data_IF_720755358135
#
_entry.id   IF_720755358135
#
_cell.length_a   1.000
_cell.length_b   1.000
_cell.length_c   1.000
_cell.angle_alpha   90.00
_cell.angle_beta   90.00
_cell.angle_gamma   90.00
#
_symmetry.space_group_name_H-M   'P 1'
#
loop_
_entity.id
_entity.type
_entity.pdbx_description
1 polymer ?
#
# COMPACT_ATOMS: atom_id res chain seq x y z
N UNK A 1 6.37 6.39 4.85
CA UNK A 1 7.08 5.78 3.95
C UNK A 1 8.63 4.78 4.82
N UNK A 2 9.69 5.48 4.80
CA UNK A 2 11.01 4.66 5.60
C UNK A 2 10.72 3.87 6.48
N UNK A 3 9.64 4.69 7.47
CA UNK A 3 9.60 3.66 9.24
C UNK A 3 8.62 2.34 9.05
N UNK A 4 7.38 2.69 7.97
CA UNK A 4 7.08 1.35 7.94
C UNK A 4 7.39 0.22 7.40
N UNK A 5 8.01 0.67 5.96
CA UNK A 5 8.46 -0.80 5.39
C UNK A 5 9.50 -1.22 6.67
N UNK A 6 10.18 -0.30 7.27
CA UNK A 6 11.45 -0.90 8.06
C UNK A 6 10.71 -1.39 9.24
N UNK A 7 9.44 -1.24 10.12
CA UNK A 7 8.61 -1.69 11.34
C UNK A 7 8.06 -3.20 10.49
N UNK A 8 7.83 -3.43 9.40
CA UNK A 8 7.13 -4.56 8.89
C UNK A 8 8.20 -5.53 8.33
N UNK A 9 9.20 -5.29 8.13
CA UNK A 9 10.55 -6.23 7.51
C UNK A 9 11.07 -6.49 9.28
N UNK A 10 11.37 -5.79 10.12
CA UNK A 10 11.45 -6.06 11.55
C UNK A 10 10.56 -7.37 12.04
N UNK A 11 9.44 -6.88 12.15
CA UNK A 11 8.54 -7.53 12.36
C UNK A 11 8.25 -8.95 11.50
N UNK A 12 8.48 -9.15 10.55
CA UNK A 12 8.55 -10.13 9.41
C UNK A 12 10.18 -10.96 10.52
N UNK A 13 10.92 -10.64 9.96
CA UNK A 13 12.36 -11.18 10.97
C UNK A 13 12.00 -12.54 12.24
N UNK A 14 11.28 -11.30 13.24
CA UNK A 14 10.81 -11.61 14.36
C UNK A 14 10.15 -13.22 14.28
N UNK A 15 8.92 -12.76 13.47
CA UNK A 15 7.16 -13.77 13.64
C UNK A 15 7.80 -14.77 13.01
N UNK A 16 8.90 -14.92 11.73
CA UNK A 16 9.23 -15.87 10.83
C UNK A 16 10.10 -17.06 12.05
N UNK A 17 11.25 -15.76 12.89
CA UNK A 17 11.96 -16.75 13.50
C UNK A 17 11.51 -17.63 14.87
N UNK A 18 10.03 -17.01 15.34
CA UNK A 18 9.51 -17.53 16.54
C UNK A 18 8.48 -18.83 16.08
N UNK A 19 8.20 -18.40 14.24
CA UNK A 19 7.50 -19.46 13.86
C UNK A 19 8.32 -20.73 13.40
N UNK A 20 9.50 -20.38 12.85
CA UNK A 20 10.32 -21.74 12.74
C UNK A 20 11.07 -22.61 14.01
N UNK A 21 11.11 -21.75 15.05
CA UNK A 21 11.46 -22.47 16.47
C UNK A 21 10.39 -23.42 16.97
N UNK A 22 9.23 -22.61 17.02
CA UNK A 22 7.65 -23.36 17.22
C UNK A 22 7.78 -24.72 16.50
N UNK A 23 8.10 -24.61 14.81
CA UNK A 23 7.94 -25.67 14.06
C UNK A 23 8.55 -26.42 14.36
N UNK A 24 9.94 -26.92 14.85
CA UNK A 24 10.77 -27.28 15.26
C UNK A 24 10.69 -27.66 16.64
N UNK A 25 10.32 -27.18 17.41
CA UNK A 25 9.46 -27.86 19.21
C UNK A 25 8.32 -28.60 18.76
N UNK A 26 7.17 -28.06 18.32
CA UNK A 26 5.82 -28.85 17.79
C UNK A 26 6.47 -30.34 17.35
N UNK A 27 6.67 -29.68 16.26
CA UNK A 27 6.91 -30.49 14.69
C UNK A 27 7.96 -31.81 14.81
N UNK A 28 9.10 -31.14 15.27
CA UNK A 28 10.40 -32.04 15.10
C UNK A 28 10.99 -32.54 13.59
N UNK A 29 10.52 -31.34 12.72
CA UNK A 29 10.83 -30.59 11.41
C UNK A 29 12.25 -30.03 11.13
N UNK A 30 13.32 -30.86 11.08
CA UNK A 30 14.34 -29.96 10.57
C UNK A 30 14.31 -28.83 9.87
N UNK A 31 14.20 -27.58 9.72
CA UNK A 31 13.61 -26.67 9.19
C UNK A 31 14.91 -26.09 8.55
N UNK A 32 15.52 -26.61 7.28
CA UNK A 32 17.03 -26.05 7.10
C UNK A 32 17.14 -24.34 6.77
N UNK A 33 18.27 -23.50 6.92
CA UNK A 33 18.41 -22.22 6.41
C UNK A 33 17.44 -21.77 5.95
N UNK A 34 17.68 -22.14 4.20
CA UNK A 34 16.93 -21.64 2.67
C UNK A 34 15.76 -21.44 3.45
N UNK A 35 14.82 -22.45 3.98
CA UNK A 35 13.73 -22.41 3.80
C UNK A 35 13.41 -21.46 4.56
N UNK A 36 13.82 -20.65 5.83
CA UNK A 36 13.77 -19.68 6.63
C UNK A 36 13.59 -18.53 5.87
N UNK A 37 14.88 -18.57 4.84
CA UNK A 37 15.29 -17.23 4.24
C UNK A 37 13.75 -17.18 3.23
N UNK A 38 13.08 -18.29 2.66
CA UNK A 38 12.37 -18.78 1.75
C UNK A 38 11.04 -17.67 2.75
N UNK A 39 10.33 -18.39 3.88
CA UNK A 39 9.74 -18.05 4.51
C UNK A 39 9.40 -16.16 4.95
N UNK A 40 10.42 -15.95 4.83
CA UNK A 40 10.49 -14.44 5.16
C UNK A 40 10.64 -13.50 4.05
N UNK A 41 11.21 -14.10 2.47
CA UNK A 41 10.61 -13.60 1.51
C UNK A 41 9.17 -13.32 1.46
N UNK A 42 8.60 -14.55 1.51
CA UNK A 42 7.79 -14.93 1.08
C UNK A 42 6.54 -13.50 1.84
N UNK A 43 6.63 -13.50 3.06
CA UNK A 43 5.68 -12.84 4.17
C UNK A 43 6.14 -11.62 3.72
N UNK A 44 7.36 -11.19 3.59
CA UNK A 44 7.42 -9.84 3.18
C UNK A 44 7.09 -8.88 2.15
N UNK A 45 6.87 -9.72 0.84
CA UNK A 45 6.69 -9.61 -0.35
C UNK A 45 4.91 -9.85 -0.44
N UNK A 46 3.95 -10.72 0.15
CA UNK A 46 2.70 -10.38 0.32
C UNK A 46 2.49 -8.91 1.65
N UNK A 47 3.18 -8.83 2.57
CA UNK A 47 3.05 -7.55 3.00
C UNK A 47 3.53 -5.95 2.55
N UNK A 48 4.44 -6.26 1.42
CA UNK A 48 4.75 -5.17 0.60
C UNK A 48 3.33 -4.48 -0.32
N UNK A 49 3.00 -6.28 -1.38
CA UNK A 49 2.10 -5.92 -2.45
C UNK A 49 0.51 -5.34 -1.04
N UNK A 50 0.15 -5.35 -0.12
CA UNK A 50 -1.10 -5.12 0.61
C UNK A 50 -0.44 -4.01 1.35
N UNK A 51 0.35 -3.47 1.93
CA UNK A 51 0.86 -2.51 2.56
C UNK A 51 0.85 -1.68 1.35
N UNK A 52 1.47 -1.43 0.09
CA UNK A 52 1.56 -0.59 -1.13
C UNK A 52 -0.07 -0.52 -1.66
N UNK A 53 -1.08 -1.63 -1.16
CA UNK A 53 -2.48 -1.11 -2.23
C UNK A 53 -3.05 -0.48 -1.18
N UNK A 54 -2.91 -0.67 0.20
CA UNK A 54 -3.64 0.23 1.40
C UNK A 54 -3.25 1.64 1.14
N UNK A 55 -1.96 1.81 0.92
CA UNK A 55 -1.39 3.50 0.75
C UNK A 55 -1.73 4.14 -0.33
N UNK A 56 -1.85 2.93 -1.58
CA UNK A 56 -2.38 3.29 -2.88
C UNK A 56 -4.10 3.80 -2.53
N UNK A 57 -4.61 2.88 -1.99
CA UNK A 57 -5.94 3.47 -1.52
C UNK A 57 -6.03 4.80 -0.58
N UNK A 58 -5.38 4.96 0.28
CA UNK A 58 -5.55 6.07 1.10
C UNK A 58 -4.99 7.18 0.42
N UNK A 59 -4.11 7.13 -0.54
CA UNK A 59 -4.02 8.45 -1.27
C UNK A 59 -4.97 8.38 -2.27
N UNK A 60 -5.55 7.83 -2.89
CA UNK A 60 -7.09 7.98 -3.57
C UNK A 60 -8.43 8.69 -2.97
N UNK A 61 -8.53 8.54 -1.79
CA UNK A 61 -9.52 8.81 -1.03
C UNK A 61 -8.93 9.87 -0.32
N UNK A 62 -7.34 10.90 -0.30
CA UNK A 62 -7.60 12.16 0.27
C UNK A 62 -7.36 13.56 -1.36
N UNK A 63 -7.35 12.63 -2.84
CA UNK A 63 -7.75 13.47 -3.41
C UNK A 63 -9.11 14.00 -3.55
N UNK A 64 -9.07 15.44 -2.91
CA UNK A 64 -10.11 16.08 -2.78
C UNK A 64 -10.29 16.54 -4.24
N UNK A 65 -11.73 16.31 -5.16
CA UNK A 65 -11.98 17.13 -6.40
C UNK A 65 -11.37 18.11 -6.36
N UNK A 66 -10.39 18.58 -7.34
CA UNK A 66 -10.03 19.99 -7.32
C UNK A 66 -11.02 20.89 -8.03
N UNK A 67 -11.59 21.75 -7.48
CA UNK A 67 -12.45 23.11 -7.64
C UNK A 67 -12.08 23.85 -8.69
N UNK A 68 -11.24 23.21 -10.13
CA UNK A 68 -10.72 24.40 -10.90
C UNK A 68 -10.52 23.60 -11.85
N UNK A 69 -11.15 23.28 -12.74
CA UNK A 69 -10.61 24.39 -14.66
C UNK A 69 -11.72 23.28 -15.53
N UNK A 70 -12.97 24.06 -15.27
CA UNK A 70 -14.23 24.08 -16.60
C UNK A 70 -14.40 25.72 -16.20
N UNK A 71 -13.40 26.57 -16.76
CA UNK A 71 -13.75 27.46 -17.56
C UNK A 71 -13.22 27.84 -19.02
N UNK A 72 -13.54 27.15 -20.00
CA UNK A 72 -13.62 27.21 -21.05
C UNK A 72 -14.76 26.21 -21.98
N UNK A 73 -15.40 26.64 -22.28
CA UNK A 73 -16.65 25.75 -22.79
C UNK A 73 -18.09 26.04 -22.06
N UNK A 74 -18.83 27.48 -22.75
CA UNK A 74 -19.76 28.42 -22.97
C UNK A 74 -20.77 28.70 -24.04
N UNK A 75 -21.07 28.41 -24.71
CA UNK A 75 -21.41 28.69 -25.73
C UNK A 75 -23.10 29.28 -25.88
N UNK A 76 -23.13 30.82 -26.08
CA UNK A 76 -24.54 31.51 -25.80
C UNK A 76 -25.29 31.83 -24.91
N UNK A 77 -26.18 32.85 -24.82
CA UNK A 77 -26.64 33.43 -26.31
C UNK A 77 -26.85 34.72 -26.32
N UNK A 78 -26.83 35.98 -27.25
CA UNK A 78 -26.96 36.77 -27.59
C UNK A 78 -28.00 37.74 -26.93
N UNK A 79 -27.46 38.69 -26.27
CA UNK A 79 -28.37 39.07 -25.83
C UNK A 79 -28.34 41.11 -26.61
N UNK A 80 -29.05 41.03 -27.85
CA UNK A 80 -29.34 42.63 -28.49
C UNK A 80 -30.27 42.85 -26.90
N UNK A 81 -29.73 43.87 -25.84
CA UNK A 81 -30.27 45.06 -25.26
C UNK A 81 -29.88 45.79 -24.42
N UNK A 82 -30.10 46.92 -24.68
CA UNK A 82 -29.19 48.21 -24.42
C UNK A 82 -27.96 48.85 -25.32
N UNK A 83 -28.84 50.01 -26.24
CA UNK A 83 -28.14 50.61 -26.55
C UNK A 83 -29.16 51.62 -27.00
N UNK A 84 -30.42 52.19 -26.31
CA UNK A 84 -31.03 53.31 -26.93
C UNK A 84 -31.14 54.39 -25.56
#
# INVERSE_FOLDING_TARGET
>A
MKKLIWITFFSAIVSVNLLAVAADYFGGVYIAIPYRLVMILAITLIGTIFGGAWVLMRTAEQEQPHPGTTQSGQPGPSSDDKQR
#
